data_IF_613700364643
#
_entry.id   IF_613700364643
#
_cell.length_a   1.000
_cell.length_b   1.000
_cell.length_c   1.000
_cell.angle_alpha   90.00
_cell.angle_beta   90.00
_cell.angle_gamma   90.00
#
_symmetry.space_group_name_H-M   'P 1'
#
loop_
_entity.id
_entity.type
_entity.pdbx_description
1 polymer ?
#
# COMPACT_ATOMS: atom_id res chain seq x y z
N UNK A 1 3.35 6.33 33.64
CA UNK A 1 4.68 6.04 33.88
C UNK A 1 5.08 5.97 32.05
N UNK A 2 5.75 6.57 31.51
CA UNK A 2 5.87 7.23 30.12
C UNK A 2 6.65 5.99 29.10
N UNK A 3 6.39 5.87 27.94
CA UNK A 3 6.62 5.14 26.86
C UNK A 3 8.57 5.11 26.91
N UNK A 4 9.26 4.49 27.59
CA UNK A 4 10.82 4.79 26.79
C UNK A 4 11.39 3.34 26.18
N UNK A 5 9.93 2.62 25.68
CA UNK A 5 11.08 1.76 24.92
C UNK A 5 10.54 1.51 23.54
N UNK A 6 11.01 1.05 22.72
CA UNK A 6 11.06 0.33 21.41
C UNK A 6 11.50 1.45 20.35
N UNK A 7 11.51 2.87 20.52
CA UNK A 7 12.64 3.38 19.38
C UNK A 7 13.84 2.73 18.41
N UNK A 8 14.77 2.54 19.41
CA UNK A 8 15.26 1.62 18.74
C UNK A 8 15.47 0.28 17.83
N UNK A 9 14.30 -0.31 18.16
CA UNK A 9 14.07 -1.80 18.69
C UNK A 9 13.12 -1.23 16.56
N UNK A 10 12.18 -0.36 17.14
CA UNK A 10 11.49 -0.12 15.34
C UNK A 10 12.52 0.44 14.63
N UNK A 11 13.13 1.17 14.73
CA UNK A 11 14.68 1.86 13.53
C UNK A 11 15.30 0.48 12.97
N UNK A 12 15.60 -0.46 14.20
CA UNK A 12 16.45 -1.73 13.86
C UNK A 12 15.66 -2.52 12.88
N UNK A 13 14.46 -3.00 13.01
CA UNK A 13 13.69 -3.63 12.05
C UNK A 13 13.20 -2.94 11.16
N UNK A 14 13.14 -1.40 11.01
CA UNK A 14 13.56 -0.65 9.72
C UNK A 14 14.56 -0.57 8.82
N UNK A 15 15.54 -1.09 9.42
CA UNK A 15 17.23 -0.75 8.96
C UNK A 15 17.15 -2.14 8.22
N UNK A 16 16.94 -3.26 9.10
CA UNK A 16 17.07 -4.49 8.54
C UNK A 16 16.27 -4.81 6.92
N UNK A 17 14.77 -4.59 7.25
CA UNK A 17 13.90 -4.53 5.62
C UNK A 17 14.50 -3.50 4.86
N UNK A 18 14.95 -2.41 5.14
CA UNK A 18 15.88 -2.14 4.00
C UNK A 18 16.78 -2.76 3.05
N UNK A 19 18.01 -3.30 4.70
CA UNK A 19 19.32 -3.91 4.13
C UNK A 19 18.53 -5.39 2.91
N UNK A 20 17.06 -5.97 3.32
CA UNK A 20 16.72 -6.71 2.57
C UNK A 20 16.11 -6.67 1.16
N UNK A 21 15.76 -5.20 1.32
CA UNK A 21 15.33 -4.56 -0.28
C UNK A 21 16.46 -4.52 -1.14
N UNK A 22 17.58 -3.87 -0.41
CA UNK A 22 18.88 -3.80 -1.24
C UNK A 22 19.13 -5.05 -1.58
N UNK A 23 19.49 -6.00 -0.73
CA UNK A 23 19.90 -7.78 -1.03
C UNK A 23 18.71 -8.17 -2.23
N UNK A 24 17.39 -8.10 -2.34
CA UNK A 24 16.27 -8.64 -3.35
C UNK A 24 16.97 -7.67 -5.19
N UNK A 25 17.83 -6.34 -5.15
CA UNK A 25 17.84 -5.64 -5.81
C UNK A 25 16.94 -4.50 -5.78
N UNK A 26 16.18 -4.06 -5.42
CA UNK A 26 15.23 -3.04 -5.35
C UNK A 26 15.57 -2.09 -4.45
N UNK A 27 15.22 -0.58 -5.30
CA UNK A 27 15.73 0.55 -4.35
C UNK A 27 14.97 1.11 -3.20
N UNK A 28 15.00 1.00 -2.27
CA UNK A 28 13.77 1.14 -1.46
C UNK A 28 13.53 2.35 -1.17
N UNK A 29 13.96 3.71 -2.12
CA UNK A 29 13.69 4.84 -2.15
C UNK A 29 12.96 5.11 -3.77
N UNK A 30 12.94 4.00 -4.33
CA UNK A 30 12.30 4.26 -5.81
C UNK A 30 12.86 5.38 -6.95
N UNK A 31 11.83 5.28 -7.39
CA UNK A 31 12.13 6.40 -8.64
C UNK A 31 10.49 7.05 -9.12
N UNK A 32 10.97 7.75 -9.88
CA UNK A 32 9.59 8.66 -10.49
C UNK A 32 8.29 7.62 -10.76
N UNK A 33 7.62 8.07 -10.13
CA UNK A 33 6.10 6.89 -10.54
C UNK A 33 4.94 7.79 -11.07
N UNK A 34 4.49 7.51 -12.39
CA UNK A 34 3.55 7.88 -13.23
C UNK A 34 2.13 7.79 -12.46
N UNK A 35 1.91 8.63 -11.49
CA UNK A 35 -0.14 8.92 -11.08
C UNK A 35 -0.88 8.91 -12.47
N UNK A 36 -1.54 8.08 -12.29
CA UNK A 36 -3.08 8.50 -13.47
C UNK A 36 -4.42 9.43 -12.53
N UNK A 37 -4.47 8.45 -10.88
CA UNK A 37 -5.67 9.57 -10.20
C UNK A 37 -4.91 10.32 -9.11
N UNK A 38 -5.58 10.73 -8.02
CA UNK A 38 -5.40 10.79 -6.82
C UNK A 38 -6.79 10.57 -5.68
N UNK A 39 -7.03 10.11 -4.88
CA UNK A 39 -7.57 9.61 -3.76
C UNK A 39 -8.98 10.50 -4.18
N UNK A 40 -8.94 11.72 -4.34
CA UNK A 40 -9.96 12.74 -4.22
C UNK A 40 -10.44 12.11 -5.79
N UNK A 41 -9.88 12.40 -6.61
CA UNK A 41 -10.63 12.02 -8.24
C UNK A 41 -11.10 10.81 -7.67
N UNK A 42 -10.28 9.64 -7.75
CA UNK A 42 -11.25 8.17 -7.18
C UNK A 42 -12.83 8.37 -6.81
N UNK A 43 -12.65 9.26 -5.65
CA UNK A 43 -14.07 9.30 -4.22
C UNK A 43 -15.02 10.37 -5.16
N UNK A 44 -14.51 11.07 -5.88
CA UNK A 44 -15.45 11.93 -6.32
C UNK A 44 -16.60 11.67 -7.54
N UNK A 45 -15.12 10.58 -8.56
CA UNK A 45 -15.70 9.62 -9.88
C UNK A 45 -16.65 8.61 -9.41
N UNK A 46 -16.34 8.20 -8.08
CA UNK A 46 -16.81 6.71 -8.08
C UNK A 46 -17.47 6.38 -6.26
N UNK A 47 -17.35 7.20 -5.82
CA UNK A 47 -18.45 6.98 -4.24
C UNK A 47 -19.61 6.92 -4.16
N UNK A 48 -20.66 7.35 -5.08
CA UNK A 48 -22.00 7.51 -5.30
C UNK A 48 -22.20 5.89 -6.56
N UNK A 49 -21.01 4.92 -6.93
CA UNK A 49 -20.96 4.46 -7.76
C UNK A 49 -21.53 2.65 -6.62
N UNK A 50 -22.75 1.91 -7.54
CA UNK A 50 -22.63 0.37 -6.16
C UNK A 50 -21.75 -0.21 -7.15
N UNK A 51 -21.05 -1.45 -5.72
CA UNK A 51 -20.44 -2.51 -6.39
C UNK A 51 -21.02 -3.01 -7.77
N UNK A 52 -21.78 -3.33 -8.23
CA UNK A 52 -22.24 -4.00 -9.45
C UNK A 52 -21.74 -2.72 -10.36
N UNK A 53 -22.39 -1.84 -10.61
CA UNK A 53 -21.83 -0.96 -11.65
C UNK A 53 -19.83 -0.54 -11.69
N UNK A 54 -19.33 -0.57 -10.84
CA UNK A 54 -17.60 -1.08 -10.75
C UNK A 54 -17.14 -1.93 -11.42
N UNK A 55 -17.80 -3.17 -11.16
CA UNK A 55 -17.50 -4.90 -11.51
C UNK A 55 -17.84 -4.90 -12.99
N UNK A 56 -19.24 -4.59 -13.27
CA UNK A 56 -19.35 -4.24 -14.89
C UNK A 56 -18.56 -3.04 -15.33
N UNK A 57 -18.05 -2.22 -15.27
CA UNK A 57 -16.87 -1.32 -15.84
C UNK A 57 -15.45 -1.22 -14.68
N UNK A 58 -14.77 -2.60 -15.05
CA UNK A 58 -13.41 -2.24 -14.41
C UNK A 58 -12.39 -1.00 -15.22
N UNK A 59 -12.60 -0.29 -13.77
CA UNK A 59 -11.33 1.00 -13.88
C UNK A 59 -9.90 0.80 -13.50
N UNK A 60 -9.28 0.55 -14.28
CA UNK A 60 -7.98 0.50 -13.90
C UNK A 60 -7.40 2.28 -12.98
N UNK A 61 -6.66 2.20 -12.16
CA UNK A 61 -6.42 3.24 -11.64
C UNK A 61 -4.58 3.08 -11.07
N UNK A 62 -4.07 3.91 -11.40
CA UNK A 62 -2.47 4.14 -10.59
C UNK A 62 -2.27 5.16 -9.76
N UNK A 63 -2.03 4.96 -8.55
CA UNK A 63 -1.63 5.82 -7.83
C UNK A 63 -0.90 5.24 -6.58
N UNK A 64 -0.02 6.86 -5.72
CA UNK A 64 0.66 6.22 -4.95
C UNK A 64 0.33 7.55 -3.64
N UNK A 65 0.92 6.79 -2.15
CA UNK A 65 0.59 7.61 -1.01
C UNK A 65 1.51 7.04 0.08
N UNK A 66 1.29 7.15 1.11
CA UNK A 66 2.41 7.26 2.59
C UNK A 66 0.99 5.84 3.29
N UNK A 67 1.60 4.67 3.02
CA UNK A 67 1.24 3.20 4.23
C UNK A 67 0.60 3.64 5.04
N UNK A 68 -0.17 3.88 5.52
CA UNK A 68 -0.67 4.45 6.94
C UNK A 68 -1.11 3.18 7.96
N UNK A 69 -1.72 2.20 7.37
CA UNK A 69 -2.32 0.82 8.09
C UNK A 69 -2.48 -0.29 7.19
N UNK A 70 -1.85 -1.46 7.88
CA UNK A 70 -1.58 -2.54 6.95
C UNK A 70 -2.78 -3.95 8.16
N UNK A 71 -3.45 -4.80 7.31
CA UNK A 71 -3.85 -5.81 7.89
C UNK A 71 -3.82 -7.11 7.34
N UNK A 72 -2.99 -8.07 7.72
CA UNK A 72 -2.83 -9.07 6.71
C UNK A 72 -4.02 -10.08 7.33
N UNK A 73 -4.58 -10.94 6.43
CA UNK A 73 -5.40 -12.29 6.98
C UNK A 73 -4.88 -13.59 5.77
N UNK A 74 -3.50 -14.47 6.28
CA UNK A 74 -3.35 -15.51 5.04
C UNK A 74 -2.69 -14.77 3.69
N UNK A 75 -3.36 -15.07 2.60
CA UNK A 75 -3.45 -15.22 1.40
C UNK A 75 -3.81 -13.29 0.42
N UNK A 76 -4.61 -12.87 1.71
CA UNK A 76 -5.71 -11.74 1.60
C UNK A 76 -5.31 -10.27 2.35
N UNK A 77 -4.71 -9.09 2.14
CA UNK A 77 -4.77 -7.79 2.88
C UNK A 77 -5.24 -6.73 2.76
N UNK A 78 -5.35 -6.10 3.54
CA UNK A 78 -6.05 -4.48 3.29
C UNK A 78 -4.83 -3.68 4.19
N UNK A 79 -4.71 -2.88 3.21
CA UNK A 79 -3.86 -1.56 3.13
C UNK A 79 -4.48 -0.22 2.90
N UNK A 80 -4.72 0.69 4.32
CA UNK A 80 -4.83 2.16 3.62
C UNK A 80 -3.78 3.01 3.22
N UNK A 81 -3.70 3.60 1.74
CA UNK A 81 -2.23 4.45 1.48
C UNK A 81 -3.40 6.01 1.76
N UNK A 82 -2.65 6.88 2.18
CA UNK A 82 -2.60 8.88 2.00
C UNK A 82 -1.69 9.15 1.21
N UNK A 83 -2.46 9.76 0.32
CA UNK A 83 -1.96 10.82 -0.31
C UNK A 83 -2.44 12.74 -0.09
N UNK A 84 -2.11 13.74 -0.48
CA UNK A 84 -2.55 14.86 -0.25
C UNK A 84 -4.16 15.06 -0.67
N UNK A 85 -4.93 14.21 -1.05
CA UNK A 85 -6.14 14.88 -1.16
C UNK A 85 -6.87 13.78 -0.36
N UNK A 86 -6.50 12.64 -0.25
CA UNK A 86 -7.48 11.86 1.01
C UNK A 86 -6.62 10.38 1.46
N UNK A 87 -7.62 9.60 1.67
CA UNK A 87 -7.25 7.87 2.19
C UNK A 87 -7.97 6.74 1.27
N UNK A 88 -7.27 6.26 1.17
CA UNK A 88 -7.96 4.84 0.16
C UNK A 88 -7.53 3.54 0.73
N UNK A 89 -8.55 2.89 0.99
CA UNK A 89 -8.05 1.23 1.22
C UNK A 89 -8.06 0.47 -0.18
N UNK A 90 -6.73 0.11 -0.22
CA UNK A 90 -6.52 -1.04 -0.83
C UNK A 90 -7.19 -2.79 -0.46
N UNK A 91 -7.26 -3.47 -1.44
CA UNK A 91 -7.37 -4.95 -0.85
C UNK A 91 -6.33 -5.40 -2.23
N UNK A 92 -5.71 -6.57 -1.95
CA UNK A 92 -4.41 -6.87 -2.04
C UNK A 92 -4.50 -8.30 -1.78
N UNK A 93 -4.86 -9.27 -3.33
CA UNK A 93 -4.46 -10.56 -2.79
C UNK A 93 -3.88 -11.40 -3.58
N UNK A 94 -3.07 -12.50 -3.14
CA UNK A 94 -1.38 -13.17 -3.00
C UNK A 94 -1.92 -13.37 -5.02
N UNK A 95 -2.82 -14.29 -5.25
CA UNK A 95 -3.32 -14.49 -6.62
C UNK A 95 -3.18 -13.91 -7.57
N UNK A 96 -3.42 -12.61 -7.36
CA UNK A 96 -3.74 -11.31 -7.95
C UNK A 96 -2.25 -10.37 -8.40
N UNK A 97 -1.69 -10.60 -7.57
CA UNK A 97 -0.20 -9.26 -7.31
C UNK A 97 1.15 -10.26 -7.52
N UNK A 98 1.10 -12.28 -7.58
CA UNK A 98 2.08 -12.49 -7.06
C UNK A 98 2.92 -12.84 -5.98
N UNK A 99 3.54 -14.12 -5.59
CA UNK A 99 3.68 -14.40 -4.64
C UNK A 99 5.09 -13.17 -3.89
N UNK A 100 6.00 -12.86 -4.96
CA UNK A 100 7.31 -11.77 -5.08
C UNK A 100 6.31 -10.38 -4.62
N UNK A 101 5.61 -9.83 -4.71
CA UNK A 101 5.32 -8.49 -4.70
C UNK A 101 4.04 -8.64 -3.38
N UNK A 102 3.71 -9.58 -3.14
CA UNK A 102 2.53 -9.61 -1.68
C UNK A 102 3.70 -10.09 -0.83
N UNK A 103 4.81 -10.66 -0.90
CA UNK A 103 5.68 -10.25 0.14
C UNK A 103 6.40 -8.68 0.51
N UNK A 104 6.52 -8.74 -0.77
CA UNK A 104 7.37 -6.90 -0.72
C UNK A 104 6.21 -5.99 0.06
N UNK A 105 4.85 -6.14 0.32
CA UNK A 105 3.97 -5.39 0.29
C UNK A 105 3.84 -5.71 2.37
N UNK A 106 4.31 -6.69 2.74
CA UNK A 106 5.26 -7.25 3.74
C UNK A 106 6.03 -6.37 4.82
N UNK A 107 6.90 -6.02 3.82
CA UNK A 107 7.99 -5.15 4.77
C UNK A 107 7.23 -4.17 4.73
#
# INVERSE_FOLDING_TARGET
MSQGVDLTDQLQARREKLKVLFEQGIDPFGGHYDRTHDTGDIRSHYANHTTEELEANPVAVVMAGRLMAKRRKGKAGFADIQDFSGRIQLYIRKDAVGEEQYEISTY
#
